data_IF_518578086122
#
_entry.id   IF_518578086122
#
_cell.length_a   1.000
_cell.length_b   1.000
_cell.length_c   1.000
_cell.angle_alpha   90.00
_cell.angle_beta   90.00
_cell.angle_gamma   90.00
#
_symmetry.space_group_name_H-M   'P 1'
#
loop_
_entity.id
_entity.type
_entity.pdbx_description
1 polymer ?
#
# COMPACT_ATOMS: atom_id res chain seq x y z
N UNK A 1 17.63 21.70 2.10
CA UNK A 1 18.12 20.54 2.53
C UNK A 1 16.96 18.93 2.69
N UNK A 2 16.32 19.76 3.62
CA UNK A 2 15.18 18.74 3.58
C UNK A 2 14.34 17.93 2.46
N UNK A 3 14.01 19.24 1.38
CA UNK A 3 13.60 18.52 0.74
C UNK A 3 14.31 17.97 -0.73
N UNK A 4 15.58 18.26 -0.75
CA UNK A 4 16.46 17.69 -1.75
C UNK A 4 16.69 16.18 -1.11
N UNK A 5 16.89 16.57 -0.10
CA UNK A 5 16.63 14.55 0.45
C UNK A 5 15.15 13.88 0.53
N UNK A 6 13.95 15.20 0.26
CA UNK A 6 12.90 13.64 -0.18
C UNK A 6 12.75 13.61 -1.79
N UNK A 7 13.19 14.61 -2.45
CA UNK A 7 13.41 14.86 -3.40
C UNK A 7 14.44 13.28 -4.00
N UNK A 8 15.07 13.05 -3.72
CA UNK A 8 16.12 12.16 -3.99
C UNK A 8 15.82 10.67 -3.59
N UNK A 9 15.19 10.48 -2.55
CA UNK A 9 13.97 9.47 -2.03
C UNK A 9 13.07 8.67 -2.79
N UNK A 10 12.67 10.06 -2.97
CA UNK A 10 11.20 9.69 -3.98
C UNK A 10 11.88 9.55 -5.22
N UNK A 11 13.27 9.81 -6.23
CA UNK A 11 13.10 9.09 -7.14
C UNK A 11 13.82 8.34 -6.82
N UNK A 12 14.95 7.70 -6.15
CA UNK A 12 15.03 6.28 -5.71
C UNK A 12 13.89 5.53 -5.53
N UNK A 13 12.96 5.46 -4.93
CA UNK A 13 11.63 4.45 -4.99
C UNK A 13 10.87 4.82 -6.40
N UNK A 14 10.99 5.73 -6.90
CA UNK A 14 10.14 5.72 -8.33
C UNK A 14 10.72 4.89 -9.21
N UNK A 15 12.27 4.22 -8.99
CA UNK A 15 12.30 3.15 -10.08
C UNK A 15 12.86 1.73 -9.49
N UNK A 16 11.62 1.81 -8.51
CA UNK A 16 11.01 0.19 -8.00
C UNK A 16 9.75 0.02 -8.48
N UNK A 17 9.36 -1.51 -7.79
CA UNK A 17 8.34 -1.99 -7.86
C UNK A 17 7.53 -1.80 -6.25
N UNK A 18 6.63 -1.20 -5.73
CA UNK A 18 6.49 -0.39 -5.01
C UNK A 18 5.10 -1.26 -3.93
N UNK A 19 5.59 -1.70 -2.92
CA UNK A 19 4.49 -2.46 -2.10
C UNK A 19 4.50 -2.03 -0.65
N UNK A 20 3.30 -1.25 -0.21
CA UNK A 20 2.81 -0.54 0.60
C UNK A 20 2.22 -0.81 1.84
N UNK A 21 2.62 -1.42 2.78
CA UNK A 21 2.05 -1.59 4.27
C UNK A 21 1.40 -0.27 5.01
N UNK A 22 0.31 -0.27 5.55
CA UNK A 22 -0.50 0.43 6.30
C UNK A 22 -0.38 0.02 7.77
N UNK A 23 0.12 0.93 8.45
CA UNK A 23 0.00 0.66 9.96
C UNK A 23 -1.42 1.21 10.57
N UNK A 24 -2.03 0.15 11.46
CA UNK A 24 -3.77 1.04 11.78
C UNK A 24 -2.77 0.81 13.52
N UNK A 25 -3.10 1.99 14.26
CA UNK A 25 -3.11 1.50 15.69
C UNK A 25 -4.39 1.40 16.51
N UNK A 26 -4.28 0.17 17.25
CA UNK A 26 -5.74 -0.03 17.60
C UNK A 26 -6.31 0.99 18.66
N UNK A 27 -5.26 1.12 19.67
CA UNK A 27 -5.74 1.90 20.37
C UNK A 27 -4.80 3.10 21.44
N UNK A 28 -5.17 3.80 21.58
CA UNK A 28 -3.62 5.00 22.11
C UNK A 28 -3.15 4.14 23.45
N UNK A 29 -4.02 3.87 24.10
CA UNK A 29 -3.58 2.94 25.74
C UNK A 29 -2.82 2.08 25.55
N UNK A 30 -2.28 1.25 24.01
CA UNK A 30 -1.31 -0.03 24.15
C UNK A 30 -1.48 -0.52 24.74
N UNK A 31 -2.44 -1.49 25.04
CA UNK A 31 -3.47 -2.63 25.01
C UNK A 31 -3.47 -3.57 24.57
N UNK A 32 -3.44 -4.81 24.52
CA UNK A 32 -3.60 -5.81 23.45
C UNK A 32 -4.93 -6.05 23.74
N UNK A 33 -5.43 -6.60 22.74
CA UNK A 33 -6.88 -7.47 22.50
C UNK A 33 -8.06 -5.95 22.62
N UNK A 34 -7.63 -4.38 22.54
CA UNK A 34 -8.79 -3.20 22.59
C UNK A 34 -8.71 -2.66 21.23
N UNK A 35 -9.85 -2.47 20.87
CA UNK A 35 -10.05 -1.24 19.41
C UNK A 35 -10.46 -0.62 19.97
N UNK A 36 -10.09 1.01 19.68
CA UNK A 36 -10.54 2.24 19.63
C UNK A 36 -11.54 2.24 18.07
N UNK A 37 -13.03 1.76 18.09
CA UNK A 37 -13.32 1.71 16.71
C UNK A 37 -13.61 3.38 15.86
N UNK A 38 -14.07 4.27 16.87
CA UNK A 38 -13.51 5.99 15.92
C UNK A 38 -12.11 6.15 15.65
N UNK A 39 -11.43 6.43 16.89
CA UNK A 39 -9.72 6.06 15.98
C UNK A 39 -9.36 5.52 14.79
N UNK A 40 -9.69 3.98 14.98
CA UNK A 40 -9.71 3.28 13.53
C UNK A 40 -9.84 4.10 12.64
N UNK A 41 -11.20 4.43 12.87
CA UNK A 41 -12.30 4.81 11.42
C UNK A 41 -11.43 6.00 11.02
N UNK A 42 -11.19 6.65 11.70
CA UNK A 42 -10.08 7.79 11.53
C UNK A 42 -8.93 7.61 10.63
N UNK A 43 -8.28 6.86 10.96
CA UNK A 43 -6.77 6.20 10.67
C UNK A 43 -7.57 5.96 9.13
N UNK A 44 -8.25 4.66 8.61
CA UNK A 44 -8.12 4.12 7.75
C UNK A 44 -9.17 5.53 6.42
N UNK A 45 -9.44 6.27 7.04
CA UNK A 45 -9.54 7.15 6.36
C UNK A 45 -8.69 8.69 5.41
N UNK A 46 -8.01 9.15 6.65
CA UNK A 46 -7.42 10.32 6.39
C UNK A 46 -5.84 9.28 5.60
N UNK A 47 -5.55 7.92 6.00
CA UNK A 47 -5.06 6.76 4.90
C UNK A 47 -5.41 7.08 3.48
N UNK A 48 -6.38 7.39 3.19
CA UNK A 48 -7.35 7.11 1.86
C UNK A 48 -6.93 5.73 1.66
N UNK A 49 -7.26 4.46 2.35
CA UNK A 49 -7.73 2.87 2.19
C UNK A 49 -9.06 3.15 1.67
N UNK A 50 -10.23 3.60 2.00
CA UNK A 50 -11.53 3.56 1.41
C UNK A 50 -11.03 3.23 -0.16
N UNK A 51 -10.40 4.53 -0.67
CA UNK A 51 -9.94 4.99 -2.12
C UNK A 51 -9.18 3.90 -2.98
N UNK A 52 -8.24 2.93 -2.24
CA UNK A 52 -7.28 2.20 -2.33
C UNK A 52 -8.08 0.83 -2.94
N UNK A 53 -9.15 0.46 -1.44
CA UNK A 53 -9.82 -0.78 -1.68
C UNK A 53 -10.86 -0.70 -3.09
N UNK A 54 -11.45 0.59 -3.40
CA UNK A 54 -11.91 0.89 -4.36
C UNK A 54 -11.83 0.46 -5.74
N UNK A 55 -10.53 1.55 -6.07
CA UNK A 55 -9.60 1.22 -7.30
C UNK A 55 -8.94 -0.32 -7.57
N UNK A 56 -8.46 -1.02 -6.64
CA UNK A 56 -8.29 -2.14 -6.20
C UNK A 56 -9.45 -3.13 -7.02
N UNK A 57 -10.51 -3.20 -6.28
CA UNK A 57 -11.87 -4.08 -6.93
C UNK A 57 -11.48 -3.54 -8.71
N UNK A 58 -11.18 -2.96 -9.38
CA UNK A 58 -11.16 -3.27 -11.10
C UNK A 58 -9.67 -2.78 -11.77
N UNK A 59 -8.62 -2.86 -10.45
CA UNK A 59 -7.32 -2.83 -11.38
C UNK A 59 -6.47 -4.50 -11.54
N UNK A 60 -5.86 -4.51 -12.68
CA UNK A 60 -5.53 -5.93 -13.48
C UNK A 60 -3.83 -5.73 -12.49
N UNK A 61 -3.51 -5.94 -11.54
CA UNK A 61 -1.92 -5.22 -11.29
C UNK A 61 -1.04 -6.47 -11.53
N UNK A 62 -1.03 -7.20 -11.99
CA UNK A 62 -0.74 -8.66 -12.90
C UNK A 62 -0.72 -8.35 -14.23
N UNK A 63 0.43 -7.84 -14.68
CA UNK A 63 1.32 -7.57 -16.23
C UNK A 63 1.57 -8.74 -16.70
N UNK A 64 1.92 -9.69 -17.68
CA UNK A 64 3.39 -10.65 -18.22
C UNK A 64 2.70 -10.55 -19.92
N UNK A 65 4.32 -10.31 -20.43
CA UNK A 65 3.87 -10.64 -22.02
C UNK A 65 3.12 -12.00 -22.62
N UNK A 66 2.76 -12.33 -23.55
CA UNK A 66 2.60 -13.42 -23.74
C UNK A 66 3.42 -14.42 -23.72
N UNK A 67 4.79 -14.37 -24.28
CA UNK A 67 5.59 -15.67 -24.18
C UNK A 67 6.12 -16.12 -23.07
N UNK A 68 6.03 -15.15 -21.95
CA UNK A 68 6.03 -14.93 -20.63
C UNK A 68 5.29 -15.88 -20.23
N UNK A 69 4.02 -15.62 -20.32
CA UNK A 69 2.39 -16.52 -19.64
C UNK A 69 3.11 -17.68 -20.19
N UNK A 70 3.09 -18.07 -22.03
CA UNK A 70 3.37 -19.28 -22.23
C UNK A 70 4.32 -19.89 -21.47
N UNK A 71 5.67 -19.50 -21.35
CA UNK A 71 6.85 -20.15 -20.81
C UNK A 71 6.34 -20.48 -19.40
N UNK A 72 5.81 -19.73 -18.43
CA UNK A 72 5.88 -19.74 -17.33
C UNK A 72 4.77 -20.92 -16.96
N UNK A 73 3.66 -20.77 -17.52
CA UNK A 73 2.88 -21.85 -17.41
C UNK A 73 2.99 -23.18 -18.50
N UNK A 74 3.76 -23.40 -19.01
CA UNK A 74 3.82 -24.48 -19.83
C UNK A 74 3.31 -26.32 -19.85
N UNK A 75 3.77 -26.95 -18.07
CA UNK A 75 4.03 -27.28 -17.43
C UNK A 75 2.64 -27.48 -16.50
#
# INVERSE_FOLDING_TARGET
EFCAALDTLFDTLGDTHNWFVFCINPNDSQLPNQLEGRSVKGQVRSSGLVGVAKRNACTFEVGMTPDEFCQRYRD
#
